data_IF_378283534020
#
_entry.id   IF_378283534020
#
_cell.length_a   1.000
_cell.length_b   1.000
_cell.length_c   1.000
_cell.angle_alpha   90.00
_cell.angle_beta   90.00
_cell.angle_gamma   90.00
#
_symmetry.space_group_name_H-M   'P 1'
#
loop_
_entity.id
_entity.type
_entity.pdbx_description
1 polymer ?
#
# COMPACT_ATOMS: atom_id res chain seq x y z
N UNK A 1 -21.06 -6.35 -0.24
CA UNK A 1 -20.15 -6.33 -0.91
C UNK A 1 -19.03 -5.57 -0.74
N UNK A 2 -18.09 -5.45 -0.91
CA UNK A 2 -16.75 -5.03 -0.39
C UNK A 2 -16.96 -3.40 -0.86
N UNK A 3 -16.23 -2.43 -0.05
CA UNK A 3 -16.27 -1.08 -0.24
C UNK A 3 -15.09 -0.97 -0.90
N UNK A 4 -14.84 -0.08 -1.66
CA UNK A 4 -13.89 0.28 -2.43
C UNK A 4 -13.06 1.77 -1.41
N UNK A 5 -12.02 1.77 -1.19
CA UNK A 5 -11.20 2.84 -0.61
C UNK A 5 -9.41 3.17 -1.13
N UNK A 6 -9.34 4.09 -0.94
CA UNK A 6 -8.14 4.80 -1.25
C UNK A 6 -7.30 5.02 0.16
N UNK A 7 -5.89 5.06 0.64
CA UNK A 7 -5.17 5.37 1.60
C UNK A 7 -3.83 6.31 0.97
N UNK A 8 -3.55 7.23 0.95
CA UNK A 8 -2.81 8.12 0.71
C UNK A 8 -1.71 8.36 1.36
N UNK A 9 -0.61 8.10 1.39
CA UNK A 9 0.59 8.76 2.27
C UNK A 9 1.63 8.89 1.36
N UNK A 10 2.35 10.36 2.28
CA UNK A 10 3.87 10.33 1.59
C UNK A 10 5.01 10.31 2.90
N UNK A 11 6.05 9.74 2.07
CA UNK A 11 7.36 9.42 2.80
C UNK A 11 8.17 10.31 2.31
N UNK A 12 9.29 10.06 2.67
CA UNK A 12 10.68 10.75 2.09
C UNK A 12 11.60 9.03 2.23
N UNK A 13 12.53 9.18 1.14
CA UNK A 13 13.36 7.75 1.19
C UNK A 13 14.20 8.74 1.66
N UNK A 14 15.55 7.50 2.33
CA UNK A 14 17.08 7.70 2.66
C UNK A 14 17.36 7.60 1.29
N UNK A 15 19.03 8.30 1.22
CA UNK A 15 19.77 8.57 -0.33
C UNK A 15 19.53 7.47 -1.16
N UNK A 16 19.37 6.86 -2.24
CA UNK A 16 19.64 5.62 -2.90
C UNK A 16 18.42 4.55 -2.27
N UNK A 17 17.45 4.72 -1.56
CA UNK A 17 16.56 3.50 -1.17
C UNK A 17 15.35 3.57 -2.65
N UNK A 18 15.58 2.13 -2.48
CA UNK A 18 14.40 1.62 -3.23
C UNK A 18 12.96 2.24 -3.60
N UNK A 19 12.38 3.56 -4.59
CA UNK A 19 11.06 3.88 -4.44
C UNK A 19 9.66 2.29 -4.61
N UNK A 20 10.34 1.37 -4.84
CA UNK A 20 9.33 0.54 -4.68
C UNK A 20 9.35 -0.18 -2.97
N UNK A 21 10.05 -0.01 -2.20
CA UNK A 21 10.27 -0.87 -0.91
C UNK A 21 9.09 -0.28 -0.10
N UNK A 22 8.72 0.54 0.09
CA UNK A 22 7.26 0.81 0.55
C UNK A 22 6.21 0.46 0.27
N UNK A 23 5.53 0.26 -0.88
CA UNK A 23 4.67 -0.64 -1.83
C UNK A 23 5.15 -2.45 -1.54
N UNK A 24 6.22 -2.68 -1.34
CA UNK A 24 6.45 -3.89 -1.06
C UNK A 24 6.03 -4.18 0.16
N UNK A 25 6.27 -3.34 1.52
CA UNK A 25 5.96 -3.64 2.75
C UNK A 25 4.39 -3.54 3.22
N UNK A 26 4.07 -2.64 2.37
CA UNK A 26 2.57 -2.94 2.22
C UNK A 26 1.48 -4.10 2.02
N UNK A 27 2.39 -4.64 0.47
CA UNK A 27 1.79 -5.98 0.41
C UNK A 27 1.52 -7.09 1.16
N UNK A 28 3.24 -6.87 1.60
CA UNK A 28 3.43 -7.82 3.28
C UNK A 28 2.85 -8.25 4.15
N UNK A 29 2.34 -6.84 4.57
CA UNK A 29 1.35 -6.73 5.46
C UNK A 29 -0.20 -6.93 5.37
N UNK A 30 -0.78 -6.42 4.21
CA UNK A 30 -1.81 -7.09 3.88
C UNK A 30 -2.19 -8.64 3.03
N UNK A 31 -1.44 -8.96 2.90
CA UNK A 31 -0.83 -10.79 2.34
C UNK A 31 -0.45 -11.32 3.02
N UNK A 32 0.00 -11.08 4.08
CA UNK A 32 0.51 -11.75 4.84
C UNK A 32 1.93 -12.25 4.69
N UNK A 33 2.08 -13.14 3.03
CA UNK A 33 3.10 -13.43 2.76
C UNK A 33 2.77 -12.54 0.81
N UNK A 34 4.41 -12.61 0.39
CA UNK A 34 4.84 -12.14 -0.94
C UNK A 34 4.04 -12.97 -1.65
N UNK A 35 3.51 -14.57 -2.32
CA UNK A 35 2.66 -15.41 -2.45
C UNK A 35 1.53 -16.13 -1.77
N UNK A 36 0.17 -15.65 -2.68
CA UNK A 36 -1.10 -16.37 -1.67
C UNK A 36 -2.17 -16.56 -2.99
N UNK A 37 -2.39 -17.90 -2.79
CA UNK A 37 -3.81 -17.82 -4.01
C UNK A 37 -4.71 -17.01 -3.65
N UNK A 38 -5.40 -16.51 -4.80
CA UNK A 38 -6.24 -15.41 -5.07
C UNK A 38 -7.45 -16.05 -3.93
N UNK A 39 -8.57 -15.13 -4.00
CA UNK A 39 -8.25 -13.96 -3.53
C UNK A 39 -7.41 -13.17 -2.22
N UNK A 40 -6.76 -11.91 -1.95
CA UNK A 40 -6.35 -11.67 -1.03
C UNK A 40 -6.53 -11.89 0.22
N UNK A 41 -5.84 -12.46 1.16
CA UNK A 41 -6.87 -12.61 2.48
C UNK A 41 -7.17 -11.78 3.47
N UNK A 42 -6.85 -10.20 3.06
CA UNK A 42 -7.48 -9.17 3.78
C UNK A 42 -8.07 -8.62 2.66
N UNK A 43 -7.37 -7.69 1.64
CA UNK A 43 -7.89 -7.00 0.86
C UNK A 43 -6.94 -7.13 -0.37
N UNK A 44 -8.19 -7.13 -1.61
CA UNK A 44 -7.46 -6.94 -3.06
C UNK A 44 -7.15 -5.80 -3.08
N UNK A 45 -5.54 -5.39 -3.69
CA UNK A 45 -5.07 -4.34 -3.58
C UNK A 45 -4.22 -3.68 -4.71
N UNK A 46 -4.17 -2.59 -4.92
CA UNK A 46 -3.35 -1.74 -6.11
C UNK A 46 -2.69 -0.94 -5.40
N UNK A 47 -1.28 -0.51 -5.46
CA UNK A 47 -0.14 0.28 -5.30
C UNK A 47 0.23 1.30 -5.91
N UNK A 48 -0.27 2.61 -6.53
CA UNK A 48 0.87 3.51 -7.59
C UNK A 48 1.56 3.91 -6.53
N UNK A 49 2.87 4.21 -6.99
CA UNK A 49 3.99 4.93 -6.55
C UNK A 49 4.24 6.17 -7.07
N UNK A 50 4.33 7.49 -6.75
CA UNK A 50 5.22 8.69 -7.38
C UNK A 50 6.15 8.94 -6.98
N UNK A 51 7.45 9.29 -7.57
CA UNK A 51 8.29 9.93 -6.75
C UNK A 51 8.83 10.94 -7.33
N UNK A 52 8.89 11.90 -6.83
CA UNK A 52 9.79 13.51 -6.86
C UNK A 52 10.96 13.39 -6.10
N UNK A 53 12.58 13.15 -6.94
CA UNK A 53 13.35 13.30 -5.99
C UNK A 53 13.61 12.55 -4.65
N UNK A 54 13.46 12.57 -3.25
CA UNK A 54 13.13 11.72 -2.40
C UNK A 54 12.17 11.24 -1.42
N UNK A 55 10.82 12.49 -2.20
CA UNK A 55 9.64 12.78 -1.57
C UNK A 55 8.42 10.77 -2.19
N UNK A 56 8.62 10.68 -2.06
CA UNK A 56 7.28 9.29 -2.20
C UNK A 56 5.72 9.52 -1.60
N UNK A 57 4.97 9.70 -3.16
CA UNK A 57 3.47 9.51 -2.69
C UNK A 57 3.27 8.09 -3.02
N UNK A 58 2.50 7.41 -2.63
CA UNK A 58 1.73 6.36 -2.21
C UNK A 58 0.40 6.42 -2.41
N UNK A 59 -0.51 6.01 -3.44
CA UNK A 59 -2.18 5.70 -3.35
C UNK A 59 -2.48 3.98 -3.50
N UNK A 60 -2.71 3.84 -2.28
CA UNK A 60 -2.77 1.88 -1.99
C UNK A 60 -4.46 2.44 -2.53
N UNK A 61 -5.08 1.44 -3.40
CA UNK A 61 -6.19 1.27 -3.95
C UNK A 61 -6.31 -0.39 -3.40
N UNK A 62 -7.23 -0.12 -2.24
CA UNK A 62 -7.78 -1.34 -1.75
C UNK A 62 -9.55 -1.56 -1.56
N UNK A 63 -10.07 -3.15 -2.18
CA UNK A 63 -11.15 -3.73 -1.87
C UNK A 63 -11.06 -4.54 -0.63
N UNK A 64 -12.30 -4.56 0.07
CA UNK A 64 -12.59 -5.26 1.81
C UNK A 64 -13.58 -5.34 2.28
N UNK A 65 -14.11 -5.68 2.77
CA UNK A 65 -15.32 -5.88 3.89
C UNK A 65 -15.43 -4.31 4.52
N UNK A 66 -16.44 -3.54 4.26
CA UNK A 66 -16.59 -2.41 5.14
C UNK A 66 -16.25 -2.48 6.70
N UNK A 67 -16.64 -3.43 7.32
CA UNK A 67 -15.76 -3.43 8.77
C UNK A 67 -14.74 -3.83 8.74
N UNK A 68 -13.69 -4.29 8.25
CA UNK A 68 -12.64 -4.24 7.71
C UNK A 68 -11.39 -3.26 7.67
N UNK A 69 -12.30 -2.06 6.58
CA UNK A 69 -11.26 -1.22 6.17
C UNK A 69 -10.14 -0.47 6.95
N UNK A 70 -11.04 -0.25 8.71
CA UNK A 70 -10.04 0.41 9.34
C UNK A 70 -8.82 -0.40 9.87
N UNK A 71 -9.09 -1.85 9.74
CA UNK A 71 -8.02 -2.91 9.94
C UNK A 71 -6.86 -2.73 9.06
N UNK A 72 -7.51 -2.43 7.74
CA UNK A 72 -6.50 -2.37 6.31
C UNK A 72 -5.72 -0.95 6.26
N UNK A 73 -6.65 -0.14 6.75
CA UNK A 73 -5.66 1.17 7.17
C UNK A 73 -4.44 1.23 8.11
N UNK A 74 -5.72 0.74 9.48
CA UNK A 74 -3.98 0.53 10.01
C UNK A 74 -2.51 -0.46 9.88
N UNK A 75 -3.10 -1.58 9.32
CA UNK A 75 -1.79 -2.77 8.59
C UNK A 75 -0.85 -1.37 7.60
N UNK A 76 -1.48 -0.77 6.71
CA UNK A 76 -0.66 -0.05 6.11
C UNK A 76 0.39 1.08 6.87
N UNK A 77 -0.87 1.78 7.58
CA UNK A 77 0.31 3.03 8.56
C UNK A 77 0.86 1.87 9.38
N UNK A 78 1.27 0.79 10.21
CA UNK A 78 2.24 -0.01 10.95
C UNK A 78 3.27 -0.18 9.73
N UNK A 79 2.73 -0.59 9.03
CA UNK A 79 4.00 -1.13 7.25
C UNK A 79 4.99 0.27 7.21
N UNK A 80 3.93 1.30 6.83
CA UNK A 80 4.85 2.39 6.31
C UNK A 80 5.93 3.18 7.93
N UNK A 81 4.85 3.18 8.78
CA UNK A 81 5.42 3.33 9.97
C UNK A 81 7.09 2.89 10.17
N UNK A 82 7.02 1.67 10.44
CA UNK A 82 8.65 0.30 10.21
C UNK A 82 9.65 1.47 10.03
N UNK A 83 8.96 2.38 8.48
CA UNK A 83 10.19 2.78 7.98
C UNK A 83 11.16 2.12 7.40
N UNK A 84 11.19 0.94 7.21
CA UNK A 84 12.35 0.31 6.12
C UNK A 84 11.41 -0.81 5.93
N UNK A 85 12.31 -1.75 4.88
CA UNK A 85 11.85 -2.71 3.99
C UNK A 85 12.73 -3.40 3.31
N UNK A 86 13.37 -5.01 3.78
CA UNK A 86 14.79 -5.74 3.22
C UNK A 86 14.11 -5.98 1.59
N UNK A 87 14.71 -6.09 0.42
CA UNK A 87 14.43 -6.25 -1.05
C UNK A 87 14.59 -7.80 -0.71
N UNK A 88 14.25 -8.64 -1.90
CA UNK A 88 14.60 -10.11 -2.28
C UNK A 88 16.12 -10.55 -1.87
N UNK A 89 16.80 -9.41 -2.09
CA UNK A 89 18.76 -9.24 -2.20
C UNK A 89 18.94 -8.92 -0.75
N UNK A 90 17.97 -9.15 0.35
CA UNK A 90 18.64 -8.36 1.85
C UNK A 90 18.70 -7.09 1.89
N UNK A 91 19.03 -6.49 0.49
CA UNK A 91 19.07 -4.78 0.63
C UNK A 91 18.17 -4.05 1.67
N UNK A 92 18.61 -3.29 2.57
CA UNK A 92 17.47 -2.56 3.53
C UNK A 92 17.04 -1.34 2.96
N UNK A 93 16.02 -1.37 2.47
CA UNK A 93 15.35 0.48 1.74
C UNK A 93 14.90 1.10 3.31
N UNK A 94 15.87 2.08 3.31
CA UNK A 94 14.79 2.77 4.40
C UNK A 94 14.15 4.22 4.19
N UNK A 95 13.44 4.95 4.72
CA UNK A 95 12.34 6.21 4.39
C UNK A 95 11.95 6.22 5.62
N UNK A 96 10.84 7.63 5.95
CA UNK A 96 10.30 8.27 6.64
C UNK A 96 9.59 8.50 6.67
N UNK A 97 8.18 8.18 7.23
CA UNK A 97 6.95 8.36 7.49
C UNK A 97 6.55 9.88 7.89
N UNK A 98 6.05 10.75 6.88
CA UNK A 98 5.42 12.22 6.61
C UNK A 98 4.33 11.98 6.78
N UNK A 99 3.14 11.45 6.45
CA UNK A 99 1.87 11.25 6.77
C UNK A 99 1.12 10.41 6.02
N UNK A 100 -0.08 10.21 6.31
CA UNK A 100 -0.90 9.31 5.71
C UNK A 100 -2.56 9.87 6.31
N UNK A 101 -3.37 9.38 5.37
CA UNK A 101 -4.76 10.12 5.35
C UNK A 101 -5.77 8.83 4.25
N UNK A 102 -6.84 8.65 4.56
CA UNK A 102 -7.64 8.95 3.83
C UNK A 102 -8.17 9.16 2.37
N UNK A 103 -8.52 8.86 1.63
CA UNK A 103 -8.39 9.77 0.58
C UNK A 103 -9.75 9.69 -0.33
N UNK A 104 -10.08 10.33 -0.88
CA UNK A 104 -11.27 9.90 -2.00
C UNK A 104 -11.14 9.32 -3.31
N UNK A 105 -11.66 8.08 -4.15
CA UNK A 105 -11.27 7.59 -5.48
C UNK A 105 -11.45 8.08 -6.21
N UNK A 106 -10.60 8.59 -7.17
CA UNK A 106 -11.30 8.76 -8.86
C UNK A 106 -11.69 8.07 -9.49
N UNK A 107 -12.27 8.19 -10.22
CA UNK A 107 -13.37 7.19 -11.33
C UNK A 107 -12.28 6.10 -11.66
N UNK A 108 -11.31 6.16 -12.07
CA UNK A 108 -10.34 5.17 -13.03
C UNK A 108 -9.87 4.49 -11.43
N UNK A 109 -9.59 5.17 -10.27
CA UNK A 109 -9.57 4.67 -9.61
C UNK A 109 -10.29 3.29 -8.77
N UNK A 110 -11.96 3.82 -9.09
CA UNK A 110 -13.04 2.86 -8.36
C UNK A 110 -13.02 1.71 -9.58
N UNK A 111 -13.37 1.80 -10.91
CA UNK A 111 -12.94 1.05 -11.75
C UNK A 111 -11.70 -0.19 -11.69
N UNK A 112 -10.71 0.55 -10.84
CA UNK A 112 -9.41 -0.58 -10.93
C UNK A 112 -9.72 -1.09 -9.74
N UNK A 113 -10.41 -0.88 -8.42
CA UNK A 113 -10.95 -1.20 -7.34
C UNK A 113 -11.84 -2.31 -7.76
N UNK A 114 -12.66 -2.41 -8.44
CA UNK A 114 -13.85 -3.19 -9.60
C UNK A 114 -13.38 -4.49 -9.30
N UNK A 115 -12.06 -4.30 -10.50
CA UNK A 115 -11.41 -4.94 -11.39
C UNK A 115 -10.74 -5.93 -10.57
N UNK A 116 -9.87 -5.25 -9.54
CA UNK A 116 -8.92 -6.37 -8.52
C UNK A 116 -10.04 -6.99 -7.53
N UNK A 117 -11.30 -6.33 -7.23
CA UNK A 117 -12.59 -6.91 -6.55
C UNK A 117 -12.90 -8.38 -7.11
N UNK A 118 -13.18 -9.07 -8.64
CA UNK A 118 -13.86 -9.28 -9.56
C UNK A 118 -12.78 -10.70 -10.29
N UNK A 119 -11.77 -10.09 -10.01
CA UNK A 119 -10.23 -11.27 -9.72
C UNK A 119 -10.17 -12.30 -9.22
#
# INVERSE_FOLDING_TARGET
>A
MPGFYVHEATLRLDPAADSAAPGAAITVALCGSWEHPPPCPLAAHYIAVQQDGQSVRLRTVFAADPRQEAEVRRRIDAALAKGSQPSPDGILSRWTLVGTKAAELTTAELEHAQRIAGS
#
